data_IF_068701582257
#
_entry.id   IF_068701582257
#
_cell.length_a   1.000
_cell.length_b   1.000
_cell.length_c   1.000
_cell.angle_alpha   90.00
_cell.angle_beta   90.00
_cell.angle_gamma   90.00
#
_symmetry.space_group_name_H-M   'P 1'
#
loop_
_entity.id
_entity.type
_entity.pdbx_description
1 polymer ?
#
# COMPACT_ATOMS: atom_id res chain seq x y z
N UNK A 1 -6.45 18.67 -20.43
CA UNK A 1 -6.53 17.56 -20.34
C UNK A 1 -7.31 16.98 -18.77
N UNK A 2 -8.22 17.10 -18.65
CA UNK A 2 -9.05 16.86 -17.73
C UNK A 2 -8.01 15.46 -16.82
N UNK A 3 -7.88 15.33 -15.46
CA UNK A 3 -7.66 14.34 -15.02
C UNK A 3 -7.61 14.68 -13.39
N UNK A 4 -8.94 14.30 -13.41
CA UNK A 4 -9.47 14.00 -11.73
C UNK A 4 -8.89 12.46 -12.01
N UNK A 5 -7.79 12.39 -11.79
CA UNK A 5 -7.24 11.23 -11.11
C UNK A 5 -7.71 11.12 -10.13
N UNK A 6 -8.60 10.42 -9.53
CA UNK A 6 -9.41 9.33 -8.30
C UNK A 6 -7.48 8.86 -7.49
N UNK A 7 -6.90 9.14 -6.60
CA UNK A 7 -5.68 9.26 -6.09
C UNK A 7 -5.61 7.85 -5.76
N UNK A 8 -6.46 6.82 -6.83
CA UNK A 8 -5.78 5.24 -7.45
C UNK A 8 -4.30 5.11 -7.09
N UNK A 9 -3.62 4.46 -6.24
CA UNK A 9 -1.73 4.28 -6.38
C UNK A 9 -1.66 5.12 -4.81
N UNK A 10 -2.80 5.23 -3.82
CA UNK A 10 -2.42 5.32 -2.33
C UNK A 10 -3.03 4.30 -0.90
N UNK A 11 -2.64 3.44 -0.88
CA UNK A 11 -2.95 2.91 -0.05
C UNK A 11 -3.76 3.93 1.62
N UNK A 12 -5.13 3.64 1.74
CA UNK A 12 -5.63 4.38 2.56
C UNK A 12 -5.66 4.10 4.42
N UNK A 13 -4.41 3.07 4.21
CA UNK A 13 -4.07 2.29 5.83
C UNK A 13 -2.95 2.71 6.02
N UNK A 14 -2.02 2.92 5.33
CA UNK A 14 -0.68 3.53 5.55
C UNK A 14 0.10 4.47 4.67
N UNK A 15 -0.72 4.69 3.70
CA UNK A 15 -0.12 5.73 2.54
C UNK A 15 0.90 5.74 1.60
N UNK A 16 1.18 3.78 1.61
CA UNK A 16 1.99 3.61 0.68
C UNK A 16 1.59 3.73 -0.87
N UNK A 17 2.59 3.81 -1.76
CA UNK A 17 2.55 4.18 -3.03
C UNK A 17 3.19 3.14 -3.84
N UNK A 18 2.86 3.23 -5.70
CA UNK A 18 3.47 2.09 -6.13
C UNK A 18 4.73 3.25 -6.20
N UNK A 19 5.12 3.47 -5.76
CA UNK A 19 6.87 4.32 -6.09
C UNK A 19 7.05 4.18 -4.53
N UNK A 20 6.36 4.57 -3.61
CA UNK A 20 7.03 3.99 -1.89
C UNK A 20 6.38 2.98 -1.36
N UNK A 21 6.01 1.63 -2.31
CA UNK A 21 5.50 0.31 -1.47
C UNK A 21 6.24 0.19 -0.03
N UNK A 22 5.22 -0.53 0.42
CA UNK A 22 5.42 -0.93 1.68
C UNK A 22 6.54 -2.13 1.48
N UNK A 23 7.90 -1.85 2.32
CA UNK A 23 8.68 -2.95 1.95
C UNK A 23 8.89 -4.19 3.29
N UNK A 24 8.26 -5.40 3.41
CA UNK A 24 9.01 -6.04 4.64
C UNK A 24 10.18 -7.24 4.13
N UNK A 25 10.87 -7.71 5.14
CA UNK A 25 12.16 -8.57 4.84
C UNK A 25 11.91 -9.79 4.60
N UNK A 26 10.46 -10.76 4.87
CA UNK A 26 9.97 -11.74 4.47
C UNK A 26 9.38 -11.64 3.32
N UNK A 27 8.48 -10.58 2.89
CA UNK A 27 7.52 -10.83 1.81
C UNK A 27 7.76 -9.61 0.34
N UNK A 28 9.15 -8.50 0.81
CA UNK A 28 9.47 -8.04 -0.27
C UNK A 28 8.46 -6.75 -0.23
N UNK A 29 8.50 -6.08 -1.59
CA UNK A 29 7.50 -4.92 -2.03
C UNK A 29 5.74 -4.99 -1.91
N UNK A 30 4.90 -4.47 -0.91
CA UNK A 30 3.78 -4.27 -1.02
C UNK A 30 2.94 -3.98 -2.52
N UNK A 31 2.28 -4.92 -2.81
CA UNK A 31 1.44 -4.55 -4.02
C UNK A 31 0.25 -4.41 -3.69
N UNK A 32 -0.88 -3.26 -5.00
CA UNK A 32 -2.63 -3.29 -4.81
C UNK A 32 -3.11 -4.98 -4.64
N UNK A 33 -3.47 -4.61 -3.36
CA UNK A 33 -4.66 -5.83 -3.24
C UNK A 33 -6.02 -6.08 -3.84
N UNK A 34 -6.12 -4.63 -3.85
CA UNK A 34 -7.27 -4.75 -4.70
C UNK A 34 -7.53 -3.70 -5.88
N UNK A 35 -8.54 -3.70 -7.01
CA UNK A 35 -8.34 -2.88 -8.37
C UNK A 35 -8.60 -1.65 -8.35
N UNK A 36 -9.28 -1.02 -6.93
CA UNK A 36 -8.90 0.53 -6.78
C UNK A 36 -7.80 0.81 -6.43
N UNK A 37 -7.03 -0.26 -6.47
CA UNK A 37 -5.08 0.46 -5.93
C UNK A 37 -5.46 1.79 -4.81
N UNK A 38 -6.30 1.44 -3.54
CA UNK A 38 -6.72 1.92 -2.13
C UNK A 38 -6.53 0.91 -1.43
N UNK A 39 -5.46 0.03 -1.22
CA UNK A 39 -5.14 -0.85 -0.28
C UNK A 39 -3.95 -1.95 -0.70
N UNK A 40 -2.64 -1.75 0.32
CA UNK A 40 -1.77 -2.24 -0.43
C UNK A 40 -2.12 -4.11 0.52
N UNK A 41 -1.02 -5.18 -0.43
CA UNK A 41 -1.12 -6.25 0.33
C UNK A 41 -0.98 -6.25 1.60
N UNK A 42 -0.08 -6.04 2.01
CA UNK A 42 0.63 -5.87 3.61
C UNK A 42 -0.64 -5.06 4.50
N UNK A 43 -1.46 -3.99 4.43
CA UNK A 43 -2.82 -3.99 4.56
C UNK A 43 -3.75 -5.00 4.86
N UNK A 44 -4.07 -5.40 3.66
CA UNK A 44 -5.55 -6.58 3.58
C UNK A 44 -4.55 -7.64 4.26
N UNK A 45 -3.69 -8.56 4.33
CA UNK A 45 -3.07 -9.44 4.69
C UNK A 45 -2.80 -9.21 6.28
N UNK A 46 -2.11 -8.08 6.61
CA UNK A 46 -2.29 -7.83 8.11
C UNK A 46 -0.66 -7.72 8.45
N UNK A 47 0.13 -8.03 7.38
CA UNK A 47 1.56 -8.33 7.67
C UNK A 47 2.28 -7.39 8.33
N UNK A 48 1.72 -5.88 8.18
CA UNK A 48 2.22 -4.67 8.74
C UNK A 48 2.14 -4.50 10.17
N UNK A 49 1.28 -4.94 10.78
CA UNK A 49 0.42 -5.19 11.94
C UNK A 49 1.69 -5.38 12.99
N UNK A 50 2.46 -6.37 13.30
CA UNK A 50 3.14 -6.67 14.19
C UNK A 50 5.06 -6.62 14.29
N UNK A 51 5.16 -5.31 13.09
CA UNK A 51 6.74 -5.18 13.14
C UNK A 51 6.24 -3.50 13.74
N UNK A 52 5.55 -2.69 14.39
CA UNK A 52 5.51 -1.76 15.06
C UNK A 52 5.93 0.01 13.88
N UNK A 53 6.31 -1.01 12.86
CA UNK A 53 6.51 0.16 11.69
C UNK A 53 5.16 -0.04 10.87
N UNK A 54 4.49 0.80 11.02
CA UNK A 54 3.58 0.99 10.10
C UNK A 54 4.33 1.56 8.87
N UNK A 55 4.62 0.97 7.42
CA UNK A 55 4.76 1.69 6.60
C UNK A 55 5.38 2.70 6.09
N UNK A 56 6.28 2.84 6.91
CA UNK A 56 6.55 4.71 6.34
C UNK A 56 7.41 5.06 4.91
#
# INVERSE_FOLDING_TARGET
>A
MAQAEIEAGICRRCGCTWNRPCIDEVHGACWWADETETLCSHCYYGWGKDKGELCS
#
